data_IF_317497292211
#
_entry.id   IF_317497292211
#
_cell.length_a   1.000
_cell.length_b   1.000
_cell.length_c   1.000
_cell.angle_alpha   90.00
_cell.angle_beta   90.00
_cell.angle_gamma   90.00
#
_symmetry.space_group_name_H-M   'P 1'
#
loop_
_entity.id
_entity.type
_entity.pdbx_description
1 polymer ?
#
# COMPACT_ATOMS: atom_id res chain seq x y z
N UNK A 1 -47.64 -50.92 -6.31
CA UNK A 1 -46.33 -50.19 -5.52
C UNK A 1 -44.98 -50.32 -5.90
N UNK A 2 -44.47 -49.37 -6.51
CA UNK A 2 -43.44 -49.40 -6.92
C UNK A 2 -42.96 -48.61 -6.42
N UNK A 3 -41.79 -49.02 -5.53
CA UNK A 3 -40.38 -49.07 -4.83
C UNK A 3 -39.44 -47.89 -5.78
N UNK A 4 -39.15 -47.33 -5.21
CA UNK A 4 -38.13 -46.29 -5.83
C UNK A 4 -36.60 -47.12 -5.87
N UNK A 5 -36.34 -47.29 -7.02
CA UNK A 5 -34.67 -48.21 -6.79
C UNK A 5 -33.69 -46.82 -5.87
N UNK A 6 -32.68 -47.78 -5.03
CA UNK A 6 -31.71 -47.22 -4.60
C UNK A 6 -30.56 -46.44 -5.41
N UNK A 7 -30.68 -46.22 -6.61
CA UNK A 7 -29.66 -45.28 -7.31
C UNK A 7 -30.11 -43.83 -7.33
N UNK A 8 -30.96 -43.22 -7.08
CA UNK A 8 -31.55 -42.08 -7.08
C UNK A 8 -30.85 -41.15 -5.55
N UNK A 9 -30.44 -42.31 -4.75
CA UNK A 9 -30.62 -41.19 -3.49
C UNK A 9 -29.14 -41.31 -3.38
N UNK A 10 -28.27 -42.09 -4.52
CA UNK A 10 -27.09 -42.05 -4.80
C UNK A 10 -26.48 -40.74 -5.27
N UNK A 11 -27.59 -39.80 -6.29
CA UNK A 11 -27.49 -38.94 -7.36
C UNK A 11 -27.65 -37.62 -6.67
N UNK A 12 -28.72 -37.97 -5.35
CA UNK A 12 -28.82 -36.34 -4.53
C UNK A 12 -27.78 -36.07 -3.86
N UNK A 13 -26.84 -37.18 -3.32
CA UNK A 13 -25.49 -37.10 -2.44
C UNK A 13 -24.41 -36.02 -3.19
N UNK A 14 -24.28 -36.85 -4.00
CA UNK A 14 -23.04 -36.47 -4.81
C UNK A 14 -23.07 -34.48 -5.32
N UNK A 15 -24.08 -34.10 -5.32
CA UNK A 15 -24.84 -33.00 -5.58
C UNK A 15 -24.31 -31.88 -4.31
N UNK A 16 -24.50 -32.41 -2.92
CA UNK A 16 -24.29 -31.28 -2.03
C UNK A 16 -23.08 -31.49 -1.65
N UNK A 17 -22.22 -32.16 -1.65
CA UNK A 17 -20.67 -31.80 -1.48
C UNK A 17 -19.29 -30.83 -2.91
N UNK A 18 -20.46 -30.83 -3.82
CA UNK A 18 -19.78 -29.77 -4.55
C UNK A 18 -20.15 -28.06 -4.24
N UNK A 19 -20.96 -28.25 -3.33
CA UNK A 19 -20.72 -26.88 -2.66
C UNK A 19 -20.25 -26.15 -1.76
N UNK A 20 -19.80 -26.96 -1.21
CA UNK A 20 -18.52 -26.64 0.08
C UNK A 20 -17.23 -26.37 -0.20
N UNK A 21 -17.03 -25.99 -1.77
CA UNK A 21 -15.37 -25.64 -2.29
C UNK A 21 -15.75 -24.34 -2.21
N UNK A 22 -16.91 -23.71 -2.53
CA UNK A 22 -16.41 -22.28 -2.50
C UNK A 22 -16.86 -21.17 -1.58
N UNK A 23 -15.78 -21.72 -0.74
CA UNK A 23 -15.75 -20.75 0.71
C UNK A 23 -14.54 -20.36 1.24
N UNK A 24 -13.21 -20.01 0.34
CA UNK A 24 -11.75 -19.93 0.00
C UNK A 24 -11.99 -18.56 -0.78
N UNK A 25 -12.85 -17.49 -0.29
CA UNK A 25 -12.26 -15.79 -0.61
C UNK A 25 -11.11 -15.99 0.41
N UNK A 26 -10.01 -15.99 0.18
CA UNK A 26 -8.96 -15.58 0.86
C UNK A 26 -9.12 -13.58 0.31
N UNK A 27 -9.33 -13.34 1.57
CA UNK A 27 -9.03 -11.31 1.86
C UNK A 27 -7.73 -11.88 1.65
N UNK A 28 -7.29 -10.91 0.93
CA UNK A 28 -5.80 -10.64 0.65
C UNK A 28 -5.66 -10.30 2.27
N UNK A 29 -4.52 -10.95 3.02
CA UNK A 29 -4.03 -11.09 3.64
C UNK A 29 -3.08 -9.63 3.59
N UNK A 30 -3.03 -8.82 4.15
CA UNK A 30 -2.20 -7.46 4.17
C UNK A 30 -1.79 -7.48 2.74
N UNK A 31 -2.42 -6.54 2.00
CA UNK A 31 -2.06 -5.61 0.94
C UNK A 31 -0.27 -5.29 1.52
N UNK A 32 0.63 -5.41 1.09
CA UNK A 32 2.18 -5.05 1.16
C UNK A 32 1.89 -3.12 1.72
N UNK A 33 2.42 -2.83 3.15
CA UNK A 33 2.23 -1.73 2.91
C UNK A 33 3.98 -0.71 1.93
N UNK A 34 4.41 -1.73 1.36
CA UNK A 34 5.60 -1.50 1.03
C UNK A 34 5.63 -1.95 -0.44
N UNK A 35 5.84 -0.32 -1.35
CA UNK A 35 6.20 -0.58 -2.43
C UNK A 35 7.39 -0.13 -3.13
N UNK A 36 8.24 -0.81 -3.93
CA UNK A 36 9.20 -0.28 -4.38
C UNK A 36 9.48 0.95 -4.70
N UNK A 37 10.58 1.28 -4.90
CA UNK A 37 10.96 2.59 -5.50
C UNK A 37 10.59 3.20 -6.99
N UNK A 38 10.48 1.94 -8.00
CA UNK A 38 10.47 2.05 -9.43
C UNK A 38 9.32 2.25 -9.53
N UNK A 39 8.54 1.45 -8.56
CA UNK A 39 6.73 1.70 -8.51
C UNK A 39 5.93 3.03 -7.82
N UNK A 40 7.25 3.97 -6.97
CA UNK A 40 6.51 4.74 -6.71
C UNK A 40 6.75 5.72 -7.83
N UNK A 41 8.17 5.58 -8.06
CA UNK A 41 8.23 6.53 -9.76
C UNK A 41 6.99 6.17 -10.61
N UNK A 42 6.71 5.47 -11.32
CA UNK A 42 5.70 5.05 -12.31
C UNK A 42 4.37 5.78 -11.66
N UNK A 43 3.82 5.10 -9.88
CA UNK A 43 2.48 6.05 -9.52
C UNK A 43 2.81 7.57 -9.47
N UNK A 44 3.98 8.21 -9.26
CA UNK A 44 4.08 9.29 -9.53
C UNK A 44 4.02 10.03 -10.60
N UNK A 45 4.58 9.79 -11.84
CA UNK A 45 4.70 10.36 -12.77
C UNK A 45 3.31 9.91 -13.53
N UNK A 46 2.35 8.97 -13.41
CA UNK A 46 1.02 8.59 -13.56
C UNK A 46 -0.20 9.67 -13.18
N UNK A 47 0.39 9.89 -11.90
CA UNK A 47 -0.34 10.98 -10.92
C UNK A 47 -1.39 10.05 -10.30
N UNK A 48 -1.40 9.16 -9.94
CA UNK A 48 -1.80 8.03 -9.48
C UNK A 48 -1.36 7.92 -7.83
N UNK A 49 -0.67 8.48 -7.15
CA UNK A 49 0.37 8.69 -6.15
C UNK A 49 0.93 9.88 -5.81
N UNK A 50 0.77 10.47 -4.60
CA UNK A 50 0.83 11.61 -4.10
C UNK A 50 2.25 10.95 -3.32
N UNK A 51 3.57 11.53 -3.60
CA UNK A 51 5.17 11.33 -2.88
C UNK A 51 5.04 12.17 -1.67
N UNK A 52 4.91 12.26 -0.76
CA UNK A 52 5.80 13.33 0.39
C UNK A 52 7.51 12.25 0.85
N UNK A 53 8.23 13.21 1.23
CA UNK A 53 9.78 13.03 0.99
C UNK A 53 9.72 13.36 3.07
N UNK A 54 9.50 12.30 3.34
CA UNK A 54 10.08 12.59 5.19
C UNK A 54 11.38 12.39 5.93
N UNK A 55 12.30 12.67 4.65
CA UNK A 55 13.95 13.07 5.25
C UNK A 55 13.81 14.49 5.82
N UNK A 56 14.84 14.99 6.23
CA UNK A 56 15.13 16.30 7.03
C UNK A 56 14.89 17.42 6.04
N UNK A 57 14.74 18.73 6.46
CA UNK A 57 14.81 20.02 5.18
C UNK A 57 16.72 20.03 4.41
N UNK A 58 16.99 19.77 5.22
CA UNK A 58 18.66 20.06 5.06
C UNK A 58 19.13 18.36 3.75
N UNK A 59 18.42 17.56 4.13
CA UNK A 59 18.48 16.74 2.85
C UNK A 59 17.98 17.32 1.84
N UNK A 60 16.85 17.50 2.11
CA UNK A 60 15.77 18.10 0.80
C UNK A 60 16.32 18.97 0.16
N UNK A 61 17.13 19.87 0.97
CA UNK A 61 17.59 21.12 -0.16
C UNK A 61 18.89 20.38 -1.10
N UNK A 62 19.31 19.80 -0.57
CA UNK A 62 20.24 18.96 -1.23
C UNK A 62 20.02 18.27 -2.78
N UNK A 63 18.90 17.72 -2.84
CA UNK A 63 18.02 17.15 -4.07
C UNK A 63 16.63 16.78 -3.43
N UNK A 64 15.72 16.67 -4.63
CA UNK A 64 14.44 16.24 -4.10
C UNK A 64 13.74 16.21 -5.29
N UNK A 65 12.42 15.23 -5.19
CA UNK A 65 11.42 14.60 -6.36
C UNK A 65 10.98 16.28 -6.68
N UNK A 66 10.87 16.65 -8.35
CA UNK A 66 9.99 18.11 -8.67
C UNK A 66 8.69 17.89 -7.81
N UNK A 67 8.18 19.33 -6.92
CA UNK A 67 6.34 19.10 -6.26
C UNK A 67 6.67 18.32 -5.57
N UNK A 68 7.30 17.56 -4.95
CA UNK A 68 6.83 17.07 -3.52
C UNK A 68 7.38 17.63 -2.64
N UNK A 69 6.01 17.42 -1.25
CA UNK A 69 6.19 18.36 -0.13
C UNK A 69 6.97 17.55 0.48
N UNK A 70 7.86 18.15 1.53
CA UNK A 70 8.67 17.47 2.85
C UNK A 70 7.91 17.77 3.85
N UNK A 71 7.55 16.52 4.72
CA UNK A 71 7.21 16.60 5.77
C UNK A 71 7.92 15.96 6.64
N UNK A 72 8.84 16.58 7.52
CA UNK A 72 9.81 15.65 8.29
C UNK A 72 9.52 14.44 8.98
N UNK A 73 9.82 13.42 9.08
CA UNK A 73 9.42 12.01 10.06
C UNK A 73 9.18 12.43 11.38
N UNK A 74 9.89 13.28 12.10
CA UNK A 74 9.87 13.95 13.73
C UNK A 74 8.49 15.15 13.37
N UNK A 75 7.92 16.22 12.32
CA UNK A 75 6.72 16.68 12.09
C UNK A 75 5.55 15.90 11.91
N UNK A 76 5.54 14.50 11.63
CA UNK A 76 4.09 14.04 10.75
C UNK A 76 2.77 14.16 12.15
N UNK A 77 3.72 13.81 13.28
CA UNK A 77 2.16 14.38 14.04
C UNK A 77 1.62 15.64 14.37
N UNK A 78 2.53 16.75 14.07
CA UNK A 78 2.10 17.96 14.20
C UNK A 78 1.22 18.52 13.13
N UNK A 79 1.22 17.83 11.32
CA UNK A 79 1.22 17.80 10.38
C UNK A 79 0.27 16.71 9.76
N UNK A 80 -0.58 16.33 10.53
CA UNK A 80 -1.64 15.22 10.11
C UNK A 80 -2.43 15.91 9.17
N UNK A 81 -3.03 17.07 9.14
CA UNK A 81 -3.87 17.49 8.22
C UNK A 81 -3.37 17.93 6.82
N UNK A 82 -2.20 17.95 6.77
CA UNK A 82 -1.42 18.20 5.39
C UNK A 82 -1.31 16.76 4.44
N UNK A 83 -1.80 15.52 5.39
CA UNK A 83 -1.64 14.36 4.94
C UNK A 83 -3.11 13.84 4.34
N UNK A 84 -2.99 13.46 2.39
CA UNK A 84 -3.87 13.48 2.28
C UNK A 84 -4.58 12.49 2.06
N UNK A 85 -6.01 12.08 2.27
CA UNK A 85 -7.06 11.00 2.70
C UNK A 85 -7.37 10.47 1.45
N UNK A 86 -7.98 10.93 0.53
CA UNK A 86 -8.44 10.20 -1.15
C UNK A 86 -7.79 9.71 -1.83
N UNK A 87 -6.53 9.76 -1.93
CA UNK A 87 -5.85 9.38 -2.74
C UNK A 87 -4.57 8.51 -1.88
N UNK A 88 -3.95 7.57 -2.80
CA UNK A 88 -2.99 6.75 -2.18
C UNK A 88 -1.26 8.12 -1.92
N UNK A 89 -0.86 7.41 -0.68
CA UNK A 89 0.48 8.35 -0.52
C UNK A 89 0.86 7.36 -0.22
N UNK A 90 2.65 7.80 -1.06
CA UNK A 90 3.55 6.93 -0.87
C UNK A 90 4.92 7.82 -0.44
N UNK A 91 5.15 7.47 1.29
CA UNK A 91 6.53 7.98 1.78
C UNK A 91 7.56 7.75 1.64
N UNK A 92 8.75 8.51 0.81
CA UNK A 92 10.33 8.41 0.68
C UNK A 92 11.19 8.98 1.44
N UNK A 93 12.23 8.17 2.23
CA UNK A 93 13.16 9.06 2.74
C UNK A 93 14.68 8.75 1.87
N UNK A 94 15.40 8.49 2.43
CA UNK A 94 17.17 8.17 2.00
C UNK A 94 17.14 6.54 1.56
N UNK A 95 16.43 5.86 2.50
CA UNK A 95 16.97 4.59 2.50
C UNK A 95 15.66 3.18 2.45
N UNK A 96 14.38 3.83 2.99
CA UNK A 96 13.48 3.02 3.31
C UNK A 96 12.75 2.98 4.77
N UNK A 97 13.82 3.23 5.17
CA UNK A 97 13.62 3.10 6.91
C UNK A 97 12.90 4.04 7.90
N UNK A 98 12.62 5.35 7.54
CA UNK A 98 12.33 6.35 8.56
C UNK A 98 10.95 6.42 7.67
N UNK A 99 10.74 6.34 6.61
CA UNK A 99 9.45 6.27 5.27
C UNK A 99 8.57 4.87 6.12
N UNK A 100 9.36 3.75 6.49
CA UNK A 100 8.76 2.94 6.93
C UNK A 100 8.03 3.01 8.05
N UNK A 101 8.68 3.73 8.99
CA UNK A 101 8.22 4.72 10.50
C UNK A 101 7.07 5.21 10.27
N UNK A 102 7.15 5.96 8.97
CA UNK A 102 6.32 6.95 9.07
C UNK A 102 5.17 6.53 8.53
N UNK A 103 4.89 5.47 7.61
CA UNK A 103 3.90 5.11 6.90
C UNK A 103 3.09 4.25 8.19
N UNK A 104 4.28 3.25 9.38
CA UNK A 104 3.21 2.70 10.58
C UNK A 104 3.05 3.60 11.18
N UNK A 105 3.18 4.87 11.40
CA UNK A 105 2.69 5.94 12.22
C UNK A 105 1.11 6.27 11.87
N UNK A 106 1.18 6.84 10.59
CA UNK A 106 0.17 7.19 10.07
C UNK A 106 -0.69 6.04 9.59
N UNK A 107 -0.44 5.17 9.41
CA UNK A 107 -1.94 3.89 9.57
C UNK A 107 -2.30 3.53 10.96
N UNK A 108 -1.09 4.20 12.05
CA UNK A 108 -1.93 3.69 13.45
C UNK A 108 -2.89 5.02 13.55
N UNK A 109 -2.78 6.34 12.71
CA UNK A 109 -3.78 7.28 12.90
C UNK A 109 -4.95 7.19 11.96
N UNK A 110 -5.04 6.08 11.59
CA UNK A 110 -6.23 5.86 9.89
C UNK A 110 -5.95 6.26 9.00
N UNK A 111 -4.55 6.34 7.82
CA UNK A 111 -4.54 6.78 7.33
C UNK A 111 -4.18 5.31 6.74
N UNK A 112 -5.02 4.38 6.16
CA UNK A 112 -4.99 3.33 5.46
C UNK A 112 -4.91 3.64 4.23
N UNK A 113 -4.46 4.53 3.58
CA UNK A 113 -3.97 5.19 2.35
C UNK A 113 -2.30 5.42 1.97
N UNK A 114 -1.48 5.45 3.11
CA UNK A 114 -0.10 5.75 2.95
C UNK A 114 0.70 4.24 3.24
N UNK A 115 1.54 4.68 2.43
CA UNK A 115 2.69 3.38 1.86
C UNK A 115 3.97 3.76 2.15
N UNK A 116 5.46 3.25 1.97
CA UNK A 116 6.65 3.25 2.32
C UNK A 116 7.02 2.84 1.21
N UNK A 117 8.12 3.77 0.79
CA UNK A 117 8.53 3.14 -0.91
C UNK A 117 9.85 2.44 0.00
N UNK A 118 10.66 1.30 -0.60
CA UNK A 118 11.54 0.65 -0.51
C UNK A 118 12.17 1.43 -0.90
N UNK A 119 13.74 1.32 -0.61
CA UNK A 119 14.99 2.06 -1.48
C UNK A 119 15.20 3.66 -1.19
N UNK A 120 14.28 4.07 -1.29
CA UNK A 120 14.19 5.47 -1.20
C UNK A 120 14.93 6.38 -1.93
N UNK A 121 15.20 7.94 -1.60
CA UNK A 121 16.36 8.41 -2.40
C UNK A 121 17.28 7.89 -3.32
N UNK A 122 18.13 6.87 -2.44
CA UNK A 122 19.65 5.95 -3.00
C UNK A 122 19.47 5.30 -3.98
N UNK A 123 18.24 5.20 -4.32
CA UNK A 123 17.99 4.41 -5.51
C UNK A 123 17.27 4.65 -6.58
N UNK A 124 16.77 6.31 -6.47
CA UNK A 124 15.47 7.00 -7.45
C UNK A 124 16.45 6.88 -8.42
N UNK A 125 15.57 6.72 -9.32
CA UNK A 125 15.76 6.95 -10.45
C UNK A 125 14.80 8.30 -11.69
N UNK A 126 14.61 8.80 -11.24
CA UNK A 126 13.41 9.62 -12.03
C UNK A 126 14.14 11.39 -11.92
N UNK A 127 13.47 12.16 -11.35
CA UNK A 127 14.19 13.38 -12.14
C UNK A 127 14.29 13.97 -10.63
N UNK A 128 14.89 14.70 -9.84
CA UNK A 128 15.60 15.38 -9.04
C UNK A 128 15.96 17.09 -8.85
N UNK A 129 15.73 17.92 -8.49
CA UNK A 129 16.00 19.27 -8.15
C UNK A 129 16.51 19.47 -7.01
N UNK A 130 16.67 20.68 -7.18
CA UNK A 130 17.35 21.77 -5.81
C UNK A 130 16.35 22.67 -5.47
#
# INVERSE_FOLDING_TARGET
MILPSKRWIRACLMILVALLAAGCSQSPAGASVDVSVDEALRLWQAKEAILIDVRTPAEYREGHIPGVANIPLDELEKRLGEIPKGKKVVLICRTGNRSAQGAKFLRGKGFDNVFNSTGGMSTWKGPVTK
#
